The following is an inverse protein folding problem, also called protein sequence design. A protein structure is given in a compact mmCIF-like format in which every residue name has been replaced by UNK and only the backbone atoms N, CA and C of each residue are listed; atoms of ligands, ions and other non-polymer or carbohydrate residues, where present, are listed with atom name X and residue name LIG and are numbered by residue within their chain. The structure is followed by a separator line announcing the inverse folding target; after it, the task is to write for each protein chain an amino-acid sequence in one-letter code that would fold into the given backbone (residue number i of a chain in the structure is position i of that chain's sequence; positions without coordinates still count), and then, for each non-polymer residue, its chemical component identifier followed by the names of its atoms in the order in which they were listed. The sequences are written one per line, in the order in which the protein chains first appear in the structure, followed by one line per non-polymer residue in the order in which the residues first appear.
data_IF_653149297281
#
_entry.id   IF_653149297281
#
_cell.length_a   1.000
_cell.length_b   1.000
_cell.length_c   1.000
_cell.angle_alpha   90.00
_cell.angle_beta   90.00
_cell.angle_gamma   90.00
#
_symmetry.space_group_name_H-M   'P 1'
#
loop_
_entity.id
_entity.type
_entity.pdbx_description
1 polymer ?
#
# COMPACT_ATOMS: atom_id res chain seq x y z
N UNK A 1 2.27 14.78 -31.39
CA UNK A 1 1.77 13.80 -31.15
C UNK A 1 1.37 14.26 -29.56
N UNK A 2 -0.08 14.00 -29.43
CA UNK A 2 -0.79 13.90 -28.33
C UNK A 2 0.67 12.72 -26.86
N UNK A 3 1.07 13.52 -26.03
CA UNK A 3 1.74 12.57 -25.06
C UNK A 3 0.70 11.17 -24.77
N UNK A 4 1.01 9.79 -24.90
CA UNK A 4 0.51 8.44 -24.65
C UNK A 4 -0.02 8.89 -23.37
N UNK A 5 0.51 8.81 -22.17
CA UNK A 5 0.63 9.14 -20.96
C UNK A 5 -1.04 9.99 -20.73
N UNK A 6 -1.15 11.10 -20.95
CA UNK A 6 -2.15 12.19 -19.99
C UNK A 6 -3.43 11.60 -20.87
N UNK A 7 -3.79 11.20 -22.09
CA UNK A 7 -4.63 10.50 -23.00
C UNK A 7 -5.20 9.22 -22.56
N UNK A 8 -4.06 8.22 -22.15
CA UNK A 8 -4.55 7.03 -22.19
C UNK A 8 -4.82 6.36 -20.88
N UNK A 9 -4.41 7.46 -19.74
CA UNK A 9 -4.91 7.56 -18.24
C UNK A 9 -6.19 8.49 -18.30
N UNK A 10 -6.15 9.59 -19.16
CA UNK A 10 -7.40 10.05 -19.16
C UNK A 10 -8.84 9.06 -19.38
N UNK A 11 -8.84 8.66 -21.06
CA UNK A 11 -9.27 7.11 -21.44
C UNK A 11 -9.60 6.11 -20.35
N UNK A 12 -9.27 5.76 -19.22
CA UNK A 12 -9.02 4.51 -18.65
C UNK A 12 -10.39 5.30 -17.36
N UNK A 13 -9.70 6.88 -16.86
CA UNK A 13 -10.75 7.19 -15.71
C UNK A 13 -11.72 7.68 -15.94
N UNK A 14 -12.09 7.90 -17.24
CA UNK A 14 -13.72 8.53 -18.24
C UNK A 14 -14.24 7.14 -18.21
N UNK A 15 -13.42 6.02 -18.01
CA UNK A 15 -14.33 4.77 -18.40
C UNK A 15 -14.60 4.41 -17.25
N UNK A 16 -14.26 4.63 -15.54
CA UNK A 16 -14.44 4.24 -14.70
C UNK A 16 -15.26 5.04 -14.16
N UNK A 17 -15.56 6.47 -14.50
CA UNK A 17 -16.37 7.16 -14.09
C UNK A 17 -16.03 8.88 -13.37
N UNK A 18 -14.67 8.48 -13.31
CA UNK A 18 -14.27 10.03 -13.21
C UNK A 18 -14.67 11.58 -14.37
N UNK A 19 -14.03 12.42 -14.07
CA UNK A 19 -15.18 13.77 -14.98
C UNK A 19 -13.47 14.27 -14.62
N UNK A 20 -12.79 14.93 -15.69
CA UNK A 20 -11.97 15.58 -16.03
C UNK A 20 -12.46 17.05 -15.55
N UNK A 21 -11.41 18.08 -14.53
CA UNK A 21 -11.59 18.79 -13.66
C UNK A 21 -10.80 19.98 -14.44
N UNK A 22 -9.96 19.44 -15.70
CA UNK A 22 -9.34 20.76 -16.52
C UNK A 22 -7.78 20.52 -15.61
N UNK A 23 -6.54 20.53 -16.77
CA UNK A 23 -5.12 20.47 -16.16
C UNK A 23 -4.80 19.39 -15.91
N UNK A 24 -5.08 18.29 -16.47
CA UNK A 24 -4.80 16.97 -16.48
C UNK A 24 -5.23 16.10 -14.89
N UNK A 25 -6.37 17.15 -14.27
CA UNK A 25 -6.88 16.55 -12.87
C UNK A 25 -8.42 15.74 -12.92
N UNK A 26 -8.48 14.68 -12.51
CA UNK A 26 -9.62 14.34 -12.72
C UNK A 26 -10.73 14.07 -11.14
N UNK A 27 -11.85 14.02 -10.97
CA UNK A 27 -12.61 13.44 -9.76
C UNK A 27 -13.53 12.58 -10.14
N UNK A 28 -13.76 11.74 -8.99
CA UNK A 28 -14.86 11.08 -9.28
C UNK A 28 -15.74 11.91 -8.31
N UNK A 29 -17.13 11.62 -7.94
CA UNK A 29 -18.45 12.51 -7.44
C UNK A 29 -18.85 11.86 -6.26
N UNK A 30 -18.48 10.31 -6.39
CA UNK A 30 -19.07 9.81 -4.82
C UNK A 30 -18.13 9.28 -4.21
N UNK A 31 -17.01 8.72 -4.33
CA UNK A 31 -15.74 8.61 -3.89
C UNK A 31 -15.11 10.02 -3.53
N UNK A 32 -15.14 10.95 -3.94
CA UNK A 32 -14.40 12.11 -3.61
C UNK A 32 -12.72 12.24 -3.81
N UNK A 33 -13.00 11.00 -4.67
CA UNK A 33 -10.69 10.73 -5.22
C UNK A 33 -10.35 11.53 -5.93
N UNK A 34 -9.35 12.22 -5.87
CA UNK A 34 -9.03 12.71 -6.91
C UNK A 34 -7.35 12.63 -7.83
N UNK A 35 -7.32 12.27 -9.24
CA UNK A 35 -6.43 11.63 -9.53
C UNK A 35 -5.72 12.83 -10.49
N UNK A 36 -4.27 13.16 -10.15
CA UNK A 36 -3.24 14.19 -10.82
C UNK A 36 -2.71 13.04 -11.78
N UNK A 37 -2.29 13.65 -13.15
CA UNK A 37 -1.34 13.25 -14.03
C UNK A 37 -0.03 14.11 -13.47
N UNK A 38 1.54 14.21 -13.61
CA UNK A 38 2.42 14.49 -13.57
C UNK A 38 3.38 14.46 -14.61
N UNK A 39 3.73 15.72 -14.70
CA UNK A 39 4.02 16.83 -13.59
C UNK A 39 3.13 17.61 -13.74
N UNK A 40 2.80 18.58 -12.72
CA UNK A 40 1.83 19.25 -12.34
C UNK A 40 1.36 19.64 -11.10
N UNK A 41 0.85 20.80 -10.48
CA UNK A 41 0.50 21.05 -9.38
C UNK A 41 -0.77 20.31 -8.92
N UNK A 42 -0.67 19.92 -7.59
CA UNK A 42 -1.67 18.82 -7.35
C UNK A 42 -1.47 19.72 -5.81
N UNK A 43 -2.70 19.26 -5.11
CA UNK A 43 -3.18 19.23 -3.96
C UNK A 43 -2.91 18.03 -2.57
N UNK A 44 -3.28 17.89 -1.37
CA UNK A 44 -3.04 17.03 -0.32
C UNK A 44 -4.23 15.92 -0.21
N UNK A 45 -3.80 14.61 -0.63
CA UNK A 45 -5.21 13.76 -1.25
C UNK A 45 -5.57 13.59 -2.65
N UNK A 46 -4.88 14.32 -3.29
CA UNK A 46 -4.63 13.91 -4.95
C UNK A 46 -3.89 12.56 -5.03
N UNK A 47 -4.14 11.74 -6.01
CA UNK A 47 -3.45 10.43 -6.48
C UNK A 47 -2.46 11.21 -7.43
N UNK A 48 -1.24 10.76 -7.18
CA UNK A 48 -0.54 11.63 -8.06
C UNK A 48 0.30 10.20 -8.94
N UNK A 49 -0.11 10.40 -10.26
CA UNK A 49 0.26 9.23 -11.63
C UNK A 49 1.70 10.23 -11.95
N UNK A 50 2.76 9.48 -12.24
CA UNK A 50 3.61 9.81 -13.50
C UNK A 50 3.73 9.04 -14.56
N UNK A 51 4.46 9.39 -15.58
CA UNK A 51 3.91 8.73 -16.96
C UNK A 51 4.85 7.56 -16.63
N UNK A 52 6.19 7.35 -16.18
CA UNK A 52 7.25 6.33 -16.01
C UNK A 52 6.01 5.20 -15.47
N UNK A 53 5.58 5.86 -14.08
CA UNK A 53 4.57 4.77 -13.11
C UNK A 53 3.70 4.12 -13.97
N UNK A 54 2.65 4.81 -14.92
CA UNK A 54 1.47 4.68 -15.66
C UNK A 54 2.30 3.36 -16.70
N UNK A 55 3.29 3.96 -17.44
CA UNK A 55 3.77 2.88 -18.41
C UNK A 55 4.08 1.61 -17.98
N UNK A 56 5.06 1.51 -16.78
CA UNK A 56 5.29 0.17 -16.20
C UNK A 56 4.66 -0.38 -15.85
N UNK A 57 3.50 0.32 -14.87
CA UNK A 57 2.47 -0.28 -13.78
C UNK A 57 1.13 0.00 -13.93
N UNK A 58 0.95 -0.23 -15.32
CA UNK A 58 -0.49 0.79 -15.74
C UNK A 58 -1.61 -0.35 -14.82
N UNK A 59 -1.52 -1.94 -15.54
CA UNK A 59 -2.48 -2.70 -14.70
C UNK A 59 -2.56 -2.76 -13.18
N UNK A 60 -1.77 -2.43 -12.16
CA UNK A 60 -1.59 -2.28 -11.11
C UNK A 60 -2.26 -1.19 -10.37
N UNK A 61 -2.29 -0.19 -11.08
CA UNK A 61 -2.66 1.25 -10.80
C UNK A 61 -3.86 1.21 -11.33
N UNK A 62 -4.48 0.61 -12.28
CA UNK A 62 -6.00 0.43 -12.97
C UNK A 62 -6.33 -0.20 -11.58
N UNK A 63 -6.10 -1.32 -11.44
CA UNK A 63 -6.64 -2.34 -9.98
C UNK A 63 -7.18 -1.27 -9.09
N UNK A 64 -5.85 -0.67 -8.71
CA UNK A 64 -5.50 0.33 -7.14
C UNK A 64 -6.92 1.23 -7.56
N UNK A 65 -7.48 1.93 -8.42
CA UNK A 65 -8.02 2.84 -8.69
C UNK A 65 -9.28 3.09 -8.94
N UNK A 66 -9.80 1.22 -9.79
CA UNK A 66 -11.07 0.68 -9.33
C UNK A 66 -11.22 0.40 -7.79
N UNK A 67 -10.72 0.01 -7.14
CA UNK A 67 -10.35 -0.48 -6.12
C UNK A 67 -10.96 0.72 -4.68
N UNK A 68 -10.83 1.74 -5.23
CA UNK A 68 -11.28 3.26 -4.44
C UNK A 68 -12.81 3.44 -4.88
N UNK A 69 -12.69 3.03 -5.97
CA UNK A 69 -14.47 3.71 -6.08
C UNK A 69 -15.64 2.73 -6.12
N UNK A 70 -15.11 1.47 -6.58
CA UNK A 70 -16.30 0.09 -6.10
C UNK A 70 -16.16 -0.61 -5.06
N UNK A 71 -17.36 -0.63 -3.99
CA UNK A 71 -17.26 -1.38 -2.58
C UNK A 71 -16.69 -2.57 -3.25
N UNK A 72 -15.70 -3.27 -2.25
CA UNK A 72 -14.89 -4.50 -1.86
C UNK A 72 -15.94 -5.37 -0.98
N UNK A 73 -14.94 -6.58 -1.51
CA UNK A 73 -15.92 -7.79 -0.22
C UNK A 73 -14.95 -7.82 0.97
N UNK A 74 -15.65 -7.72 2.07
CA UNK A 74 -14.71 -7.45 3.17
C UNK A 74 -14.52 -9.27 3.93
N UNK A 75 -12.78 -9.04 3.70
CA UNK A 75 -12.55 -10.44 4.28
C UNK A 75 -11.84 -9.82 6.00
N UNK A 76 -12.60 -10.47 7.45
CA UNK A 76 -12.07 -10.32 8.72
C UNK A 76 -11.17 -11.08 8.95
N UNK A 77 -9.99 -10.38 9.44
CA UNK A 77 -8.72 -10.80 10.00
C UNK A 77 -9.23 -12.05 10.83
N UNK A 78 -10.05 -11.83 11.01
CA UNK A 78 -10.44 -13.50 12.36
C UNK A 78 -10.54 -14.23 11.40
N UNK A 79 -10.91 -14.47 10.23
CA UNK A 79 -11.01 -15.48 9.36
C UNK A 79 -9.75 -16.20 8.80
N UNK A 80 -8.40 -15.30 8.76
CA UNK A 80 -7.47 -15.47 8.01
C UNK A 80 -6.30 -15.96 9.25
N UNK A 81 -5.23 -16.25 8.45
CA UNK A 81 -3.68 -16.38 9.56
C UNK A 81 -2.56 -15.91 8.95
N UNK A 82 -1.93 -15.22 10.02
CA UNK A 82 -0.52 -14.61 9.30
C UNK A 82 0.56 -16.11 9.45
N UNK A 83 1.50 -15.81 8.54
CA UNK A 83 2.31 -17.12 8.31
C UNK A 83 3.63 -16.20 7.43
N UNK A 84 4.70 -16.92 7.66
CA UNK A 84 5.59 -16.28 7.24
C UNK A 84 5.73 -17.33 5.41
N UNK A 85 6.63 -16.10 4.89
CA UNK A 85 6.43 -16.95 3.10
C UNK A 85 7.97 -16.23 2.53
N UNK A 86 8.53 -16.92 1.39
CA UNK A 86 9.49 -16.21 1.22
C UNK A 86 9.53 -15.34 0.48
N UNK A 87 10.70 -15.18 -0.26
CA UNK A 87 10.33 -13.61 -1.19
C UNK A 87 10.01 -13.77 -2.41
N UNK A 88 9.91 -15.03 -2.49
CA UNK A 88 9.78 -15.24 -4.28
C UNK A 88 8.11 -14.89 -4.29
N UNK A 89 7.97 -15.69 -3.22
CA UNK A 89 6.00 -15.77 -3.37
C UNK A 89 5.65 -14.43 -2.89
N UNK A 90 6.47 -13.51 -1.83
CA UNK A 90 6.24 -12.24 -1.68
C UNK A 90 6.18 -11.45 -3.04
N UNK A 91 7.09 -11.69 -4.01
CA UNK A 91 7.56 -10.94 -5.20
C UNK A 91 6.46 -11.42 -6.15
N UNK A 92 5.87 -12.88 -6.19
CA UNK A 92 4.73 -12.92 -7.28
C UNK A 92 3.65 -12.10 -6.99
N UNK A 93 3.22 -12.02 -5.65
CA UNK A 93 2.05 -11.69 -5.20
C UNK A 93 2.02 -9.85 -5.38
N UNK A 94 2.96 -9.36 -5.01
CA UNK A 94 3.11 -7.79 -4.61
C UNK A 94 3.97 -7.50 -6.08
N UNK A 95 4.31 -7.93 -6.92
CA UNK A 95 4.96 -7.40 -8.64
C UNK A 95 3.15 -7.18 -9.55
N UNK A 96 1.98 -8.21 -8.78
CA UNK A 96 1.20 -7.77 -9.40
C UNK A 96 -0.63 -7.11 -8.56
N UNK A 97 -0.17 -7.18 -7.95
CA UNK A 97 -1.03 -6.22 -6.42
C UNK A 97 -0.58 -5.02 -5.96
N UNK A 98 0.18 -4.95 -5.95
CA UNK A 98 1.40 -3.22 -5.62
C UNK A 98 1.33 -2.63 -6.27
N UNK A 99 1.30 -1.17 -6.52
CA UNK A 99 1.69 0.07 -7.33
C UNK A 99 3.32 0.13 -7.97
N UNK A 100 3.86 -0.10 -6.65
CA UNK A 100 5.56 -0.11 -6.56
C UNK A 100 6.16 -1.28 -7.22
N UNK A 101 5.41 -2.39 -7.13
CA UNK A 101 5.87 -4.01 -7.30
C UNK A 101 6.31 -4.19 -6.19
N UNK A 102 7.32 -5.45 -6.28
CA UNK A 102 8.50 -5.96 -5.10
C UNK A 102 8.66 -5.00 -4.68
N UNK A 103 9.39 -5.09 -3.39
CA UNK A 103 10.10 -4.41 -2.76
C UNK A 103 10.83 -5.09 -1.74
N UNK A 104 12.31 -4.98 -1.59
CA UNK A 104 12.68 -6.02 -0.86
C UNK A 104 13.30 -6.00 0.42
N UNK A 105 12.83 -6.89 1.04
CA UNK A 105 13.10 -6.56 2.82
C UNK A 105 13.96 -7.52 3.55
N UNK A 106 13.98 -7.48 4.39
CA UNK A 106 14.53 -8.50 5.34
C UNK A 106 13.56 -9.90 6.16
N UNK A 107 12.40 -9.97 6.01
CA UNK A 107 11.39 -10.49 6.13
C UNK A 107 9.93 -10.29 5.65
N UNK A 108 9.07 -11.38 5.45
CA UNK A 108 8.22 -11.46 4.90
C UNK A 108 6.38 -12.43 5.12
N UNK A 109 5.76 -11.94 5.65
CA UNK A 109 4.60 -12.47 6.31
C UNK A 109 3.65 -12.24 5.27
N UNK A 110 2.83 -13.50 4.83
CA UNK A 110 1.46 -13.70 4.07
C UNK A 110 0.28 -13.62 4.95
N UNK A 111 -1.02 -13.18 4.50
CA UNK A 111 -2.13 -13.39 4.94
C UNK A 111 -2.90 -14.80 4.47
N UNK A 112 -3.12 -15.71 4.98
CA UNK A 112 -3.59 -16.89 4.13
C UNK A 112 -5.03 -16.73 4.76
N UNK A 113 -6.18 -18.06 4.03
CA UNK A 113 -7.54 -18.03 4.32
C UNK A 113 -6.96 -19.83 4.99
N UNK A 114 -7.03 -19.77 6.39
CA UNK A 114 -6.50 -21.16 6.94
C UNK A 114 -7.55 -22.58 6.53
N UNK A 115 -7.32 -23.63 6.08
CA UNK A 115 -8.12 -24.95 6.03
C UNK A 115 -9.54 -24.78 7.23
N UNK A 116 -9.53 -24.59 8.16
CA UNK A 116 -10.71 -24.48 8.98
C UNK A 116 -11.63 -23.55 8.34
N UNK A 117 -11.59 -22.81 7.85
CA UNK A 117 -12.11 -21.00 7.45
C UNK A 117 -12.70 -21.26 5.77
N UNK A 118 -12.21 -22.25 5.10
CA UNK A 118 -12.55 -22.71 3.87
C UNK A 118 -13.69 -22.34 3.03
N UNK A 119 -14.92 -22.80 4.18
CA UNK A 119 -16.53 -23.09 4.12
C UNK A 119 -17.13 -21.44 3.89
N UNK A 120 -15.57 -20.41 4.24
CA UNK A 120 -16.20 -18.83 4.32
C UNK A 120 -16.12 -18.47 2.84
N UNK A 121 -16.12 -19.23 1.36
CA UNK A 121 -15.63 -19.27 -0.12
C UNK A 121 -14.71 -17.84 0.20
N UNK A 122 -13.63 -17.72 0.96
CA UNK A 122 -12.71 -16.28 0.54
C UNK A 122 -11.86 -16.74 -0.98
N UNK A 123 -11.48 -17.00 -1.99
CA UNK A 123 -10.94 -17.18 -2.69
C UNK A 123 -9.74 -16.15 -3.31
N UNK A 124 -8.54 -16.42 -3.84
CA UNK A 124 -7.44 -15.93 -4.34
C UNK A 124 -6.94 -16.47 -5.41
N UNK A 125 -6.39 -15.88 -6.35
CA UNK A 125 -5.37 -16.07 -7.73
C UNK A 125 -4.02 -16.70 -6.91
N UNK A 126 -3.86 -16.15 -5.96
CA UNK A 126 -2.14 -16.46 -5.57
C UNK A 126 -2.69 -17.45 -4.46
N UNK A 127 -1.85 -18.54 -4.23
CA UNK A 127 -1.93 -19.63 -3.13
C UNK A 127 -0.75 -19.54 -2.46
N UNK A 128 -0.83 -20.10 -1.14
CA UNK A 128 0.62 -20.50 -0.52
C UNK A 128 0.47 -21.56 0.37
N UNK A 129 1.40 -22.87 0.41
CA UNK A 129 0.98 -23.94 0.61
C UNK A 129 -0.25 -24.61 0.70
N UNK A 130 -0.94 -24.30 -0.43
CA UNK A 130 -2.25 -24.81 -1.32
C UNK A 130 -3.15 -24.02 -0.34
N UNK A 131 -2.84 -22.99 0.32
CA UNK A 131 -4.13 -22.07 0.67
C UNK A 131 -4.14 -20.85 0.03
N UNK A 132 -5.32 -19.58 0.16
CA UNK A 132 -5.72 -18.73 -0.55
C UNK A 132 -4.98 -17.82 0.25
N UNK A 133 -3.76 -17.11 -0.91
CA UNK A 133 -2.93 -15.89 -0.39
C UNK A 133 -3.51 -14.46 -0.30
N UNK A 134 -4.10 -13.59 0.24
CA UNK A 134 -5.02 -12.66 0.48
C UNK A 134 -4.01 -11.15 0.56
N UNK A 135 -3.02 -11.45 1.28
CA UNK A 135 -2.11 -10.14 1.14
C UNK A 135 -0.72 -10.25 1.99
N UNK A 136 0.40 -9.79 1.35
CA UNK A 136 1.95 -9.64 1.73
C UNK A 136 1.98 -8.74 2.68
N UNK A 137 2.69 -8.82 3.96
CA UNK A 137 3.94 -7.45 4.07
C UNK A 137 5.28 -8.03 4.16
N UNK A 138 5.85 -6.52 3.59
CA UNK A 138 7.61 -6.74 3.55
C UNK A 138 8.31 -5.67 5.02
N UNK A 139 9.01 -6.41 5.91
CA UNK A 139 9.67 -6.04 6.68
C UNK A 139 11.01 -5.69 6.73
N UNK A 140 11.40 -4.76 6.61
CA UNK A 140 13.15 -4.13 6.55
C UNK A 140 14.24 -4.69 7.90
N UNK A 141 15.13 -4.13 7.51
CA UNK A 141 16.06 -4.39 8.82
C UNK A 141 15.70 -3.36 9.83
N UNK A 142 15.49 -3.95 10.88
CA UNK A 142 15.34 -3.64 12.26
C UNK A 142 16.85 -1.71 12.60
N UNK A 143 15.71 -0.91 13.02
CA UNK A 143 17.01 0.13 13.06
C UNK A 143 16.69 0.45 14.75
N UNK A 144 18.24 0.22 15.06
CA UNK A 144 19.03 1.19 16.43
C UNK A 144 18.14 2.35 16.58
N UNK A 145 17.32 3.01 17.52
CA UNK A 145 17.12 4.33 17.65
C UNK A 145 18.03 5.63 17.94
N UNK A 146 17.74 6.49 17.76
CA UNK A 146 18.69 7.68 17.96
C UNK A 146 18.53 8.82 18.47
N UNK A 147 16.99 8.92 18.09
CA UNK A 147 16.17 10.03 18.80
C UNK A 147 15.94 10.06 19.72
N UNK A 148 16.01 11.47 20.60
CA UNK A 148 15.73 11.66 21.67
C UNK A 148 14.19 10.90 22.31
N UNK A 149 14.45 9.96 23.53
CA UNK A 149 12.92 9.79 24.06
C UNK A 149 12.77 8.11 23.88
N UNK A 150 13.96 7.78 22.76
CA UNK A 150 13.77 6.30 21.98
C UNK A 150 14.94 5.96 21.92
N UNK A 151 16.27 6.88 22.23
CA UNK A 151 17.00 6.07 22.23
C UNK A 151 17.76 4.48 22.81
N UNK A 152 17.98 3.73 21.66
CA UNK A 152 18.69 2.50 21.86
C UNK A 152 17.43 1.49 21.82
N UNK A 153 16.20 2.21 21.83
CA UNK A 153 15.22 1.16 21.18
C UNK A 153 15.39 0.80 19.75
N UNK A 154 14.83 -0.63 19.50
CA UNK A 154 14.81 -1.38 18.06
C UNK A 154 13.16 -0.73 17.83
N UNK A 155 13.54 -0.58 16.34
CA UNK A 155 12.29 -0.52 15.92
C UNK A 155 12.48 -0.87 14.41
N UNK A 156 11.21 -1.89 14.25
CA UNK A 156 11.21 -3.30 13.22
C UNK A 156 10.58 -1.81 11.54
N UNK A 157 10.77 -1.95 10.52
CA UNK A 157 10.55 -1.22 9.48
C UNK A 157 9.69 -2.13 8.93
N UNK A 158 8.07 -1.23 8.67
CA UNK A 158 7.12 -1.96 7.27
C UNK A 158 7.64 -1.34 6.48
N UNK A 159 8.04 -2.18 5.58
CA UNK A 159 8.50 -1.70 4.06
C UNK A 159 7.67 -1.66 3.42
N UNK A 160 6.40 -2.58 3.08
CA UNK A 160 5.18 -2.13 2.46
C UNK A 160 4.19 -3.58 2.47
N UNK A 161 2.73 -3.07 2.27
CA UNK A 161 1.98 -4.11 2.34
C UNK A 161 0.87 -3.97 1.17
N UNK A 162 0.59 -5.06 0.91
CA UNK A 162 -0.29 -5.28 -0.05
C UNK A 162 -1.61 -6.11 0.42
N UNK A 163 -2.77 -5.95 -0.15
CA UNK A 163 -4.15 -6.94 -0.21
C UNK A 163 -4.49 -7.17 -1.65
N UNK A 164 -5.10 -8.36 -1.98
CA UNK A 164 -5.72 -8.61 -2.90
C UNK A 164 -6.54 -7.49 -3.83
N UNK A 165 -6.65 -6.71 -4.77
CA UNK A 165 -7.18 -5.67 -5.17
C UNK A 165 -8.74 -5.50 -4.99
N UNK A 166 -9.23 -6.98 -5.16
CA UNK A 166 -10.67 -7.44 -5.14
C UNK A 166 -11.24 -7.72 -3.65
N UNK A 167 -10.40 -7.15 -2.54
CA UNK A 167 -11.25 -7.39 -1.11
C UNK A 167 -10.81 -6.16 -0.44
N UNK A 168 -11.00 -5.45 0.80
CA UNK A 168 -11.23 -4.89 1.62
C UNK A 168 -10.67 -6.07 3.00
N UNK A 169 -9.68 -6.00 3.63
CA UNK A 169 -8.93 -7.00 4.39
C UNK A 169 -9.41 -6.43 5.95
N UNK A 170 -10.27 -6.12 6.71
CA UNK A 170 -10.41 -5.94 7.45
C UNK A 170 -9.77 -6.11 9.01
N UNK A 171 -8.76 -5.26 9.75
CA UNK A 171 -7.81 -6.03 10.86
C UNK A 171 -6.92 -6.95 10.32
N UNK A 172 -6.41 -6.71 9.19
CA UNK A 172 -5.45 -6.99 8.66
C UNK A 172 -3.91 -6.71 8.70
N UNK A 173 -3.46 -5.15 9.17
CA UNK A 173 -2.70 -4.44 9.66
C UNK A 173 -2.36 -4.66 10.63
N UNK A 174 -3.37 -4.55 11.89
CA UNK A 174 -3.35 -5.15 13.01
C UNK A 174 -2.97 -6.34 13.15
N UNK A 175 -3.05 -7.14 12.31
CA UNK A 175 -2.86 -8.56 12.80
C UNK A 175 -1.26 -9.09 12.16
N UNK A 176 -1.28 -8.12 11.27
CA UNK A 176 0.55 -8.60 10.67
C UNK A 176 1.02 -7.71 11.40
N UNK A 177 1.39 -6.48 12.39
CA UNK A 177 1.73 -5.87 12.88
C UNK A 177 2.24 -7.25 14.97
N UNK A 178 0.94 -7.98 14.84
CA UNK A 178 0.83 -8.19 16.16
C UNK A 178 1.69 -9.75 15.81
N UNK A 179 1.82 -10.14 14.39
CA UNK A 179 2.27 -11.54 14.32
C UNK A 179 3.71 -11.20 14.03
N UNK A 180 4.03 -10.10 13.73
CA UNK A 180 5.36 -9.24 13.53
C UNK A 180 6.07 -9.08 15.26
N UNK A 181 4.95 -8.63 15.85
CA UNK A 181 5.88 -8.56 17.33
C UNK A 181 5.70 -9.69 17.98
N UNK A 182 5.44 -11.03 17.72
CA UNK A 182 5.03 -11.78 18.52
C UNK A 182 6.15 -13.06 17.56
N UNK A 183 7.14 -12.47 16.76
CA UNK A 183 8.39 -13.21 15.85
C UNK A 183 9.39 -12.45 16.23
N UNK A 184 8.98 -11.15 16.68
CA UNK A 184 10.35 -10.22 17.18
C UNK A 184 9.87 -9.49 18.51
N UNK A 185 9.82 -9.98 20.02
CA UNK A 185 9.89 -9.60 21.14
C UNK A 185 10.70 -8.64 21.51
N UNK A 186 12.21 -8.47 21.28
CA UNK A 186 12.71 -7.45 21.18
C UNK A 186 12.59 -6.22 20.38
N UNK A 187 11.63 -5.83 19.34
CA UNK A 187 11.51 -4.78 18.32
C UNK A 187 10.30 -4.31 19.75
N UNK A 188 10.53 -2.86 19.84
CA UNK A 188 9.65 -1.99 21.02
C UNK A 188 8.93 -1.20 20.11
N UNK A 189 8.72 -0.89 18.99
CA UNK A 189 8.36 0.04 17.95
C UNK A 189 8.22 -0.57 15.97
N UNK A 190 7.26 0.09 15.52
CA UNK A 190 7.43 -0.38 14.13
C UNK A 190 7.28 0.92 13.55
N UNK A 191 8.07 1.41 12.92
CA UNK A 191 8.31 2.85 11.78
C UNK A 191 7.88 2.57 10.31
N UNK A 192 7.22 3.19 9.71
CA UNK A 192 7.12 3.18 8.46
C UNK A 192 6.70 4.33 7.59
N UNK A 193 7.29 4.36 6.12
CA UNK A 193 7.21 5.71 5.46
C UNK A 193 5.98 5.54 4.37
N UNK A 194 5.02 6.35 4.30
CA UNK A 194 3.83 6.46 3.20
C UNK A 194 4.00 7.92 2.35
N UNK A 195 4.24 7.13 1.36
CA UNK A 195 4.32 8.04 0.42
C UNK A 195 2.87 8.68 0.19
N UNK A 196 3.11 10.09 -0.13
CA UNK A 196 2.38 11.33 -0.11
C UNK A 196 1.62 11.43 -1.07
N UNK A 197 1.81 10.48 -2.05
CA UNK A 197 1.59 10.82 -3.92
C UNK A 197 0.39 9.66 -4.03
N UNK A 198 0.29 8.44 -3.19
CA UNK A 198 -0.88 7.65 -3.05
C UNK A 198 -1.62 7.46 -2.19
N UNK A 199 -1.08 8.24 -0.68
CA UNK A 199 -1.83 7.93 0.28
C UNK A 199 -1.80 9.27 1.46
N UNK A 200 -2.85 8.98 2.07
CA UNK A 200 -3.19 10.26 3.15
C UNK A 200 -2.86 9.34 4.47
N UNK A 201 -1.70 8.12 4.50
CA UNK A 201 -2.04 7.94 5.91
C UNK A 201 -3.21 7.20 6.59
N UNK A 202 -4.00 7.29 6.50
CA UNK A 202 -4.95 7.68 7.31
C UNK A 202 -5.71 5.96 7.95
N UNK A 203 -5.21 5.25 6.79
CA UNK A 203 -5.25 3.51 7.43
C UNK A 203 -4.58 3.30 8.52
N UNK A 204 -3.03 3.75 8.72
CA UNK A 204 -2.28 3.27 9.69
C UNK A 204 -2.95 4.16 10.59
N UNK A 205 -3.04 5.91 10.41
CA UNK A 205 -3.27 6.66 11.47
C UNK A 205 -4.69 5.96 12.50
N UNK A 206 -5.60 5.50 12.05
CA UNK A 206 -6.76 4.55 12.56
C UNK A 206 -6.40 3.59 13.11
N UNK A 207 -5.39 2.54 13.11
CA UNK A 207 -4.81 1.60 13.37
C UNK A 207 -3.81 1.91 14.89
N UNK A 208 -3.66 3.14 15.22
CA UNK A 208 -2.43 3.36 16.40
C UNK A 208 -1.36 3.89 15.86
N UNK A 209 -1.04 4.53 14.61
CA UNK A 209 0.47 5.14 14.38
C UNK A 209 0.42 6.22 14.38
N UNK A 210 1.27 7.09 14.87
CA UNK A 210 1.24 8.05 15.47
C UNK A 210 2.08 8.77 13.87
N UNK A 211 1.89 9.98 13.77
CA UNK A 211 2.71 10.61 12.90
C UNK A 211 3.99 11.74 13.21
N UNK A 212 5.35 11.16 13.20
CA UNK A 212 6.29 11.62 13.16
C UNK A 212 7.00 12.68 12.74
N UNK A 213 6.81 12.46 11.72
CA UNK A 213 7.27 13.81 10.91
C UNK A 213 6.87 13.31 9.32
N UNK A 214 7.67 14.52 8.56
CA UNK A 214 7.57 14.16 6.96
C UNK A 214 8.96 14.33 6.70
N UNK A 215 9.09 13.51 4.72
CA UNK A 215 10.02 13.96 4.44
C UNK A 215 10.03 15.25 3.46
N UNK A 216 10.81 16.44 3.03
CA UNK A 216 10.60 17.13 2.15
C UNK A 216 9.89 17.01 0.97
N UNK A 217 9.79 17.75 0.27
CA UNK A 217 9.34 16.98 -1.33
C UNK A 217 11.13 16.99 -2.44
N UNK A 218 11.09 15.88 -2.92
CA UNK A 218 12.35 15.97 -3.77
C UNK A 218 12.30 16.04 -5.30
N UNK A 219 13.04 16.80 -5.97
CA UNK A 219 12.74 17.00 -7.65
C UNK A 219 14.10 15.86 -7.89
N UNK A 220 13.49 14.89 -8.62
CA UNK A 220 13.47 13.80 -9.44
C UNK A 220 13.55 14.03 -10.91
N UNK A 221 14.51 14.86 -11.69
CA UNK A 221 14.61 15.20 -12.79
C UNK A 221 13.39 16.40 -13.33
N UNK A 222 12.72 16.28 -14.27
CA UNK A 222 11.62 17.11 -14.42
C UNK A 222 10.49 16.88 -13.25
N UNK A 223 10.01 15.98 -12.17
CA UNK A 223 8.97 15.68 -11.63
C UNK A 223 9.47 16.10 -10.25
N UNK A 224 8.77 16.54 -9.08
CA UNK A 224 8.63 16.95 -8.06
C UNK A 224 8.09 15.49 -6.98
N UNK A 225 8.60 15.03 -6.59
CA UNK A 225 8.28 13.81 -5.29
C UNK A 225 7.53 14.59 -4.28
N UNK A 226 6.38 14.53 -3.78
CA UNK A 226 5.93 15.02 -2.35
C UNK A 226 6.31 14.72 -1.27
N UNK A 227 7.14 13.42 -1.68
CA UNK A 227 8.13 13.50 -0.27
C UNK A 227 6.79 12.16 0.36
N UNK A 228 7.06 11.40 2.10
CA UNK A 228 6.42 10.50 2.86
C UNK A 228 6.21 11.49 4.14
N UNK A 229 5.03 10.92 4.13
CA UNK A 229 4.77 10.58 5.89
C UNK A 229 5.26 9.84 6.66
N UNK A 230 6.00 9.97 7.68
CA UNK A 230 6.80 9.32 8.71
C UNK A 230 5.70 8.79 9.78
N UNK A 231 5.51 7.61 9.73
CA UNK A 231 4.49 7.06 11.24
C UNK A 231 5.40 6.00 12.07
N UNK A 232 5.46 6.25 13.02
CA UNK A 232 5.80 5.27 13.69
C UNK A 232 4.13 4.33 15.09
N UNK A 233 4.19 3.05 15.29
CA UNK A 233 3.55 2.52 15.74
C UNK A 233 4.33 1.89 17.47
N UNK A 234 3.65 2.13 18.62
CA UNK A 234 4.39 1.90 19.65
C UNK A 234 3.33 0.44 20.34
N UNK A 235 4.10 -0.47 21.10
CA UNK A 235 3.61 -1.55 21.38
C UNK A 235 2.94 -1.41 22.22
#
# INVERSE_FOLDING_TARGET
MPKEFPHTLAHFLLSIGFQSMGDDLWQQEESKVRVKAMPGESQEGDICIGEDQWLMRRSSIEKHLIAREKPLSSVFARDTRIVPIDAETAREFLDKEHVKGFLKGSSYLGCIVPPHRVFRGIESSYTYEGHPLLAVVVFGKSIKMKEAGLEGCHSGELVEIATLSSIRLVGGLTKFLQAYKDLHPEMHNVMTYVDKEWNTGKGFLSVGFAKIGETAPIQLGNRMNKGNLKLRYVY
#
